data_IF_462979472954
#
_entry.id   IF_462979472954
#
_cell.length_a   1.000
_cell.length_b   1.000
_cell.length_c   1.000
_cell.angle_alpha   90.00
_cell.angle_beta   90.00
_cell.angle_gamma   90.00
#
_symmetry.space_group_name_H-M   'P 1'
#
loop_
_entity.id
_entity.type
_entity.pdbx_description
1 polymer ?
#
# COMPACT_ATOMS: atom_id res chain seq x y z
N UNK A 1 -9.94 -40.97 -8.01
CA UNK A 1 -9.94 -39.23 -9.10
C UNK A 1 -9.77 -38.97 -7.64
N UNK A 2 -8.45 -37.88 -7.91
CA UNK A 2 -8.22 -36.79 -6.98
C UNK A 2 -9.14 -35.24 -7.05
N UNK A 3 -9.57 -35.06 -5.79
CA UNK A 3 -10.65 -33.82 -5.47
C UNK A 3 -9.67 -32.68 -5.31
N UNK A 4 -9.72 -32.44 -6.14
CA UNK A 4 -8.91 -30.68 -6.55
C UNK A 4 -9.88 -29.51 -5.77
N UNK A 5 -9.90 -29.56 -4.43
CA UNK A 5 -10.24 -28.28 -3.87
C UNK A 5 -8.68 -27.45 -3.65
N UNK A 6 -8.79 -26.53 -4.24
CA UNK A 6 -8.15 -25.39 -3.66
C UNK A 6 -8.74 -24.75 -3.44
N UNK A 7 -8.66 -24.89 -1.62
CA UNK A 7 -8.78 -24.30 -0.50
C UNK A 7 -7.79 -23.34 -0.59
N UNK A 8 -8.02 -21.76 -0.82
CA UNK A 8 -7.07 -20.78 -1.10
C UNK A 8 -7.21 -20.77 0.62
N UNK A 9 -6.18 -21.47 1.60
CA UNK A 9 -6.32 -21.22 2.97
C UNK A 9 -5.71 -20.21 3.60
N UNK A 10 -5.78 -19.05 3.61
CA UNK A 10 -5.20 -17.82 4.11
C UNK A 10 -4.06 -17.94 5.22
N UNK A 11 -3.02 -18.38 5.43
CA UNK A 11 -2.33 -18.58 6.45
C UNK A 11 -2.64 -17.68 7.42
N UNK A 12 -3.16 -16.11 7.42
CA UNK A 12 -3.05 -15.80 8.69
C UNK A 12 -4.44 -15.13 8.55
N UNK A 13 -5.88 -15.47 9.02
CA UNK A 13 -6.87 -14.71 8.56
C UNK A 13 -7.16 -13.08 9.10
N UNK A 14 -7.93 -12.28 8.16
CA UNK A 14 -7.78 -11.52 8.19
C UNK A 14 -9.77 -10.92 8.36
N UNK A 15 -10.04 -9.86 8.99
CA UNK A 15 -11.21 -9.31 8.93
C UNK A 15 -11.54 -7.86 8.55
N UNK A 16 -12.20 -7.22 7.77
CA UNK A 16 -12.41 -5.92 7.54
C UNK A 16 -12.73 -5.27 8.87
N UNK A 17 -11.98 -4.10 8.66
CA UNK A 17 -12.24 -2.90 10.00
C UNK A 17 -12.06 -1.45 9.67
N UNK A 18 -11.85 -0.41 10.43
CA UNK A 18 -11.36 0.62 10.14
C UNK A 18 -10.35 0.96 11.62
N UNK A 19 -9.38 1.54 10.98
CA UNK A 19 -8.01 1.53 11.55
C UNK A 19 -7.37 3.32 10.67
N UNK A 20 -7.13 3.92 11.57
CA UNK A 20 -6.78 5.08 11.15
C UNK A 20 -7.59 6.12 10.29
N UNK A 21 -8.75 6.10 10.26
CA UNK A 21 -9.55 6.33 9.48
C UNK A 21 -10.08 5.80 7.68
N UNK A 22 -9.37 4.55 7.56
CA UNK A 22 -9.22 4.03 6.58
C UNK A 22 -9.79 2.56 6.86
N UNK A 23 -10.72 1.88 5.86
CA UNK A 23 -10.93 0.51 5.65
C UNK A 23 -9.85 -0.09 5.07
N UNK A 24 -9.02 -1.30 6.38
CA UNK A 24 -8.12 -1.90 5.75
C UNK A 24 -8.45 -3.56 6.37
N UNK A 25 -7.67 -3.94 5.61
CA UNK A 25 -7.81 -5.66 6.56
C UNK A 25 -6.88 -5.87 7.71
N UNK A 26 -7.44 -5.89 9.15
CA UNK A 26 -6.82 -6.53 10.41
C UNK A 26 -7.05 -8.40 10.51
N UNK A 27 -5.70 -7.98 11.49
CA UNK A 27 -5.70 -9.45 11.81
C UNK A 27 -5.98 -9.43 13.07
N UNK A 28 -6.84 -10.74 13.76
CA UNK A 28 -6.55 -11.23 15.67
C UNK A 28 -5.85 -11.13 15.83
N UNK A 29 -5.14 -10.65 16.84
CA UNK A 29 -4.07 -10.69 17.83
C UNK A 29 -3.97 -11.93 18.66
N UNK A 30 -5.61 -12.44 18.89
CA UNK A 30 -5.40 -14.17 19.51
C UNK A 30 -4.66 -14.94 18.08
N UNK A 31 -5.51 -15.10 17.44
CA UNK A 31 -5.27 -15.90 16.44
C UNK A 31 -4.04 -15.88 15.88
N UNK A 32 -2.91 -14.43 15.74
CA UNK A 32 -1.81 -14.15 15.51
C UNK A 32 -1.01 -15.26 16.72
N UNK A 33 -0.97 -14.18 17.78
CA UNK A 33 -0.45 -15.29 19.60
C UNK A 33 -0.61 -17.33 18.91
N UNK A 34 -1.68 -17.56 18.49
CA UNK A 34 -2.05 -19.15 18.65
C UNK A 34 -1.40 -19.57 17.34
N UNK A 35 -1.09 -18.68 15.97
CA UNK A 35 -0.28 -19.68 15.15
C UNK A 35 0.86 -19.22 15.12
N UNK A 36 1.66 -18.42 15.93
CA UNK A 36 2.76 -18.14 15.98
C UNK A 36 3.54 -18.82 17.44
N UNK A 37 2.45 -19.66 18.48
CA UNK A 37 2.79 -20.89 18.91
C UNK A 37 3.87 -20.20 19.88
N UNK A 38 3.57 -19.16 20.58
CA UNK A 38 4.21 -18.16 21.80
C UNK A 38 3.50 -18.74 22.75
N UNK A 39 4.45 -19.23 23.68
CA UNK A 39 4.23 -19.89 24.92
C UNK A 39 3.74 -19.03 26.40
N UNK A 40 4.27 -17.68 25.92
CA UNK A 40 4.09 -16.38 26.76
C UNK A 40 2.27 -16.40 26.76
N UNK A 41 1.73 -15.91 27.89
CA UNK A 41 0.33 -15.70 28.10
C UNK A 41 0.09 -14.87 27.24
N UNK A 42 -1.27 -14.58 26.19
CA UNK A 42 -1.69 -13.99 25.27
C UNK A 42 -1.12 -12.14 26.05
N UNK A 43 -2.11 -12.03 26.93
CA UNK A 43 -2.11 -10.92 28.04
C UNK A 43 -0.57 -10.59 27.89
N UNK A 44 0.15 -10.67 28.59
CA UNK A 44 1.50 -10.49 28.73
C UNK A 44 2.25 -10.13 27.49
N UNK A 45 2.22 -11.03 26.52
CA UNK A 45 3.15 -11.19 24.89
C UNK A 45 2.67 -9.60 24.68
N UNK A 46 1.25 -9.82 24.49
CA UNK A 46 1.04 -8.28 23.18
C UNK A 46 1.13 -7.17 23.98
N UNK A 47 1.17 -6.86 25.62
CA UNK A 47 1.28 -5.72 25.98
C UNK A 47 2.91 -5.14 26.53
N UNK A 48 3.54 -6.55 26.28
CA UNK A 48 5.24 -6.22 26.36
C UNK A 48 5.24 -5.90 24.73
N UNK A 49 4.97 -6.51 23.52
CA UNK A 49 5.61 -5.80 22.55
C UNK A 49 4.62 -4.61 21.66
N UNK A 50 3.39 -4.18 22.03
CA UNK A 50 3.37 -3.14 22.08
C UNK A 50 4.40 -1.83 22.79
N UNK A 51 4.50 -2.03 24.05
CA UNK A 51 6.07 -1.19 24.78
C UNK A 51 7.10 -1.76 24.28
N UNK A 52 6.91 -2.08 23.84
CA UNK A 52 9.24 -2.59 23.23
C UNK A 52 9.04 -1.76 21.74
N UNK A 53 8.23 -2.22 20.96
CA UNK A 53 8.10 -1.83 19.39
C UNK A 53 7.26 -0.56 18.91
N UNK A 54 6.45 0.49 20.46
CA UNK A 54 5.87 1.51 20.48
C UNK A 54 5.01 1.60 19.13
N UNK A 55 4.33 0.33 19.32
CA UNK A 55 3.04 0.41 19.08
C UNK A 55 1.89 1.52 19.21
N UNK A 56 1.02 1.99 18.51
CA UNK A 56 0.14 2.96 18.86
C UNK A 56 -1.14 2.98 18.34
N UNK A 57 -2.10 2.74 19.75
CA UNK A 57 -3.66 2.83 19.78
C UNK A 57 -4.11 3.76 18.24
N UNK A 58 -5.27 3.12 17.33
CA UNK A 58 -5.83 3.38 16.51
C UNK A 58 -5.09 3.92 15.11
N UNK A 59 -3.62 3.14 15.51
CA UNK A 59 -3.01 3.74 13.71
C UNK A 59 -2.59 1.92 14.07
N UNK A 60 -1.90 1.45 14.75
CA UNK A 60 -1.25 0.19 14.73
C UNK A 60 -2.28 -1.39 15.07
N UNK A 61 -2.97 -0.65 16.31
CA UNK A 61 -4.19 -1.61 16.57
C UNK A 61 -5.67 -0.88 17.05
N UNK A 62 -6.40 -1.61 17.74
CA UNK A 62 -7.75 -1.18 18.21
C UNK A 62 -8.07 -2.67 19.10
N UNK A 63 -8.26 -1.90 20.72
CA UNK A 63 -8.73 -2.91 21.83
C UNK A 63 -10.05 -3.25 21.75
N UNK A 64 -10.46 -4.29 21.75
CA UNK A 64 -11.83 -5.19 21.61
C UNK A 64 -12.03 -5.91 22.71
N UNK A 65 -12.97 -5.91 23.66
CA UNK A 65 -13.88 -6.98 24.52
C UNK A 65 -14.48 -8.20 23.71
N UNK A 66 -13.74 -9.14 24.25
CA UNK A 66 -14.84 -10.42 23.52
C UNK A 66 -14.95 -11.23 24.85
N UNK A 67 -16.35 -11.92 24.87
CA UNK A 67 -16.96 -12.30 25.45
C UNK A 67 -16.83 -13.96 25.18
N UNK A 68 -15.99 -14.40 25.84
CA UNK A 68 -16.04 -16.28 26.09
C UNK A 68 -16.54 -17.08 27.31
N UNK A 69 -17.15 -17.77 26.66
CA UNK A 69 -17.91 -19.02 27.49
C UNK A 69 -16.64 -19.92 27.91
N UNK A 70 -16.67 -19.91 29.13
CA UNK A 70 -15.68 -20.78 30.08
C UNK A 70 -16.62 -21.62 30.96
N UNK A 71 -16.08 -22.79 31.34
CA UNK A 71 -16.04 -23.85 32.35
C UNK A 71 -16.38 -22.97 33.73
N UNK A 72 -17.37 -23.23 34.90
CA UNK A 72 -17.34 -22.32 35.87
C UNK A 72 -17.72 -23.32 37.06
N UNK A 73 -17.05 -24.63 36.76
CA UNK A 73 -17.27 -26.20 37.15
C UNK A 73 -18.47 -26.44 37.71
N UNK A 74 -19.13 -26.68 39.20
CA UNK A 74 -20.47 -26.98 39.50
C UNK A 74 -21.43 -25.97 39.09
N UNK A 75 -21.25 -24.84 38.69
CA UNK A 75 -21.75 -23.53 38.46
C UNK A 75 -22.51 -23.59 36.63
N UNK A 76 -22.24 -24.79 35.91
CA UNK A 76 -21.92 -24.78 34.50
C UNK A 76 -21.05 -23.91 33.58
N UNK A 77 -21.58 -23.15 32.80
CA UNK A 77 -21.06 -22.21 32.20
C UNK A 77 -20.75 -21.01 32.37
N UNK A 78 -19.59 -19.88 32.84
CA UNK A 78 -19.96 -18.78 32.56
C UNK A 78 -19.18 -17.57 31.57
N UNK A 79 -20.08 -16.75 30.96
CA UNK A 79 -19.58 -15.62 30.11
C UNK A 79 -17.90 -14.52 30.85
N UNK A 80 -16.87 -14.82 30.37
CA UNK A 80 -16.11 -14.12 30.83
C UNK A 80 -15.45 -13.19 29.72
N UNK A 81 -15.48 -11.73 30.26
CA UNK A 81 -15.08 -10.88 29.13
C UNK A 81 -12.97 -10.42 29.39
N UNK A 82 -12.51 -11.15 28.22
CA UNK A 82 -11.48 -10.84 27.54
C UNK A 82 -10.89 -9.68 26.49
N UNK A 83 -9.47 -9.06 26.90
CA UNK A 83 -9.31 -8.33 26.14
C UNK A 83 -8.45 -8.94 25.13
N UNK A 84 -9.09 -8.49 23.76
CA UNK A 84 -8.55 -8.64 22.64
C UNK A 84 -7.90 -7.59 21.43
N UNK A 85 -7.33 -7.53 20.51
CA UNK A 85 -7.07 -6.63 19.74
C UNK A 85 -7.64 -7.08 18.14
N UNK A 86 -7.48 -6.25 18.04
CA UNK A 86 -7.62 -6.34 16.06
C UNK A 86 -5.64 -5.40 15.68
N UNK A 87 -5.39 -5.67 14.90
CA UNK A 87 -3.85 -4.98 14.46
C UNK A 87 -3.79 -4.88 12.80
N UNK A 88 -3.34 -3.37 12.48
CA UNK A 88 -2.62 -3.27 11.16
C UNK A 88 -1.79 -4.27 10.78
N UNK A 89 -2.03 -4.71 9.46
CA UNK A 89 -1.46 -6.01 8.58
C UNK A 89 0.24 -5.79 8.68
N UNK A 90 0.63 -4.45 8.80
CA UNK A 90 2.05 -3.80 9.04
C UNK A 90 2.55 -4.52 10.50
N UNK A 91 1.84 -4.23 11.53
CA UNK A 91 2.15 -4.58 13.16
C UNK A 91 2.32 -6.07 12.96
N UNK A 92 1.22 -6.62 12.54
CA UNK A 92 0.97 -8.48 12.31
C UNK A 92 2.59 -8.76 11.77
N UNK A 93 2.91 -8.46 10.66
CA UNK A 93 4.08 -8.34 10.14
C UNK A 93 5.26 -8.20 10.97
N UNK A 94 5.00 -7.17 11.24
CA UNK A 94 6.04 -6.57 12.62
C UNK A 94 6.61 -7.68 13.76
N UNK A 95 5.10 -8.37 14.13
CA UNK A 95 5.27 -9.24 14.99
C UNK A 95 5.84 -10.56 15.00
N UNK A 96 5.43 -11.16 13.47
CA UNK A 96 5.76 -11.98 12.76
C UNK A 96 7.41 -12.44 12.80
N UNK A 97 7.89 -10.92 12.65
CA UNK A 97 9.05 -11.06 12.35
C UNK A 97 10.34 -11.11 13.15
N UNK A 98 9.83 -10.49 14.22
CA UNK A 98 10.23 -10.43 15.71
C UNK A 98 10.47 -11.52 16.62
N UNK A 99 9.30 -12.11 16.51
CA UNK A 99 9.23 -14.10 17.31
C UNK A 99 10.33 -15.00 17.01
N UNK A 100 10.67 -14.71 16.06
CA UNK A 100 11.88 -15.41 15.07
C UNK A 100 12.46 -17.09 15.30
N UNK A 101 10.72 -17.48 15.34
CA UNK A 101 10.54 -18.97 15.18
C UNK A 101 10.28 -19.27 13.63
N UNK A 102 10.04 -20.72 13.63
CA UNK A 102 9.45 -21.39 12.44
C UNK A 102 7.83 -20.64 11.65
N UNK A 103 7.36 -20.49 12.79
CA UNK A 103 5.70 -19.87 12.47
C UNK A 103 6.10 -18.43 11.68
N UNK A 104 6.48 -17.48 12.87
CA UNK A 104 7.19 -16.02 12.22
C UNK A 104 8.15 -16.51 10.70
N UNK A 105 8.97 -17.41 10.53
CA UNK A 105 9.17 -17.34 9.18
C UNK A 105 8.58 -17.64 8.10
N UNK A 106 7.33 -18.62 8.55
CA UNK A 106 6.37 -19.45 8.01
C UNK A 106 5.34 -17.64 7.51
N UNK A 107 4.77 -16.78 7.94
CA UNK A 107 4.24 -15.88 7.83
C UNK A 107 4.90 -14.83 7.12
N UNK A 108 6.06 -14.68 7.57
CA UNK A 108 6.87 -13.76 7.07
C UNK A 108 7.08 -14.09 5.54
N UNK A 109 7.27 -15.63 4.69
CA UNK A 109 7.00 -15.56 3.31
C UNK A 109 5.91 -15.23 2.69
N UNK A 110 4.96 -16.00 3.31
CA UNK A 110 4.02 -15.54 2.79
C UNK A 110 3.36 -14.52 2.82
N UNK A 111 3.73 -13.56 3.84
CA UNK A 111 3.14 -11.62 3.56
C UNK A 111 4.18 -10.91 2.64
N UNK A 112 5.56 -12.06 1.80
CA UNK A 112 6.24 -11.68 0.88
C UNK A 112 5.36 -12.10 -0.28
N UNK A 113 4.90 -13.03 -0.35
CA UNK A 113 4.65 -13.70 -1.69
C UNK A 113 2.97 -13.17 -1.88
N UNK A 114 2.21 -12.55 -0.75
CA UNK A 114 1.18 -11.63 -1.15
C UNK A 114 1.56 -10.41 -1.27
N UNK A 115 2.17 -9.80 -0.99
CA UNK A 115 3.34 -8.59 -1.26
C UNK A 115 3.25 -8.84 -3.28
N UNK A 116 4.23 -9.67 -3.19
CA UNK A 116 4.14 -10.19 -4.66
C UNK A 116 3.44 -10.32 -5.58
N UNK A 117 2.17 -11.11 -5.02
CA UNK A 117 0.83 -10.94 -5.93
C UNK A 117 0.46 -9.86 -6.15
N UNK A 118 0.11 -8.89 -4.94
CA UNK A 118 -0.55 -7.63 -5.30
C UNK A 118 -0.08 -6.58 -6.11
N UNK A 119 1.59 -6.91 -6.05
CA UNK A 119 2.19 -5.77 -7.10
C UNK A 119 2.31 -6.65 -8.54
N UNK A 120 2.24 -7.92 -8.72
CA UNK A 120 1.66 -8.36 -10.04
C UNK A 120 0.66 -7.96 -10.96
N UNK A 121 0.59 -7.33 -11.60
CA UNK A 121 -0.10 -6.56 -12.64
C UNK A 121 -0.20 -7.61 -13.64
N UNK A 122 -1.88 -8.24 -13.51
CA UNK A 122 -1.38 -9.28 -14.50
C UNK A 122 -1.24 -8.90 -15.77
N UNK A 123 -0.74 -10.33 -16.87
CA UNK A 123 -0.10 -10.29 -17.92
C UNK A 123 -1.49 -9.54 -19.10
N UNK A 124 -2.57 -9.76 -18.59
CA UNK A 124 -3.91 -9.48 -19.37
C UNK A 124 -4.07 -7.99 -19.55
N UNK A 125 -3.70 -7.05 -18.06
CA UNK A 125 -3.72 -5.90 -17.82
C UNK A 125 -2.04 -5.66 -18.69
N UNK A 126 -1.34 -6.02 -18.08
CA UNK A 126 -0.11 -5.35 -19.33
C UNK A 126 -0.41 -5.22 -20.39
N UNK A 127 -0.55 -6.25 -21.29
CA UNK A 127 -1.62 -6.56 -22.70
C UNK A 127 -2.42 -5.47 -23.46
N UNK A 128 -3.24 -5.11 -22.38
CA UNK A 128 -4.33 -4.27 -22.21
C UNK A 128 -3.74 -2.61 -22.25
N UNK A 129 -2.95 -2.35 -21.55
CA UNK A 129 -2.21 -1.42 -21.68
C UNK A 129 -1.34 -0.78 -22.75
N UNK A 130 -0.45 -2.21 -23.28
CA UNK A 130 0.51 -1.80 -24.39
C UNK A 130 -0.69 -1.41 -25.67
N UNK A 131 -1.44 -2.33 -25.59
CA UNK A 131 -2.57 -2.28 -26.53
C UNK A 131 -2.98 -0.84 -26.86
N UNK A 132 -3.41 0.07 -25.85
CA UNK A 132 -4.32 1.17 -25.80
C UNK A 132 -3.04 2.33 -26.27
N UNK A 133 -1.63 1.96 -25.33
CA UNK A 133 -0.79 3.15 -25.69
C UNK A 133 -0.68 2.78 -27.49
N UNK A 134 0.17 1.85 -28.33
CA UNK A 134 -0.66 1.37 -29.40
C UNK A 134 -1.01 2.41 -30.17
N UNK A 135 -2.93 2.18 -29.64
CA UNK A 135 -3.69 2.78 -30.29
C UNK A 135 -3.69 4.20 -30.12
N UNK A 136 -3.30 4.59 -29.21
CA UNK A 136 -3.02 6.00 -28.92
C UNK A 136 -2.26 6.83 -29.72
N UNK A 137 -0.82 6.02 -29.96
CA UNK A 137 0.15 6.98 -30.63
C UNK A 137 -0.39 6.83 -32.40
N UNK A 138 -0.99 5.69 -32.99
CA UNK A 138 -1.79 5.21 -34.26
C UNK A 138 -2.57 6.51 -34.48
N UNK A 139 -3.49 7.00 -33.18
CA UNK A 139 -4.40 8.28 -33.53
C UNK A 139 -3.95 9.57 -33.56
N UNK A 140 -2.81 9.57 -32.73
CA UNK A 140 -2.22 10.59 -32.66
C UNK A 140 -0.71 10.62 -33.09
N UNK A 141 0.17 10.78 -34.17
CA UNK A 141 1.31 10.11 -34.23
C UNK A 141 2.16 11.53 -33.73
N UNK A 142 1.65 12.75 -33.71
CA UNK A 142 2.98 13.87 -33.26
C UNK A 142 2.88 14.21 -31.76
N UNK A 143 2.18 12.82 -31.42
CA UNK A 143 2.34 12.44 -29.55
C UNK A 143 3.81 11.80 -29.37
N UNK A 144 3.76 10.68 -30.22
CA UNK A 144 5.13 9.97 -30.50
C UNK A 144 6.57 10.65 -30.67
N UNK A 145 5.96 11.72 -32.03
CA UNK A 145 6.91 12.61 -32.19
C UNK A 145 7.39 13.94 -31.10
N UNK A 146 6.83 13.79 -30.36
CA UNK A 146 6.79 14.98 -29.64
C UNK A 146 7.93 14.32 -28.11
N UNK A 147 7.37 13.25 -27.84
CA UNK A 147 7.88 11.91 -26.59
C UNK A 147 9.64 12.25 -27.51
N UNK A 148 9.65 11.41 -28.45
CA UNK A 148 10.57 11.53 -28.99
C UNK A 148 11.98 12.67 -29.07
N UNK A 149 11.31 14.29 -28.79
CA UNK A 149 11.90 15.50 -28.91
C UNK A 149 12.29 16.02 -27.40
N UNK A 150 11.25 15.12 -26.97
CA UNK A 150 11.88 15.58 -25.96
C UNK A 150 12.73 14.58 -25.30
N UNK A 151 13.01 13.23 -25.73
CA UNK A 151 14.04 12.51 -24.98
C UNK A 151 15.35 12.72 -25.84
N UNK A 152 15.12 13.44 -26.92
CA UNK A 152 16.40 14.09 -27.67
C UNK A 152 17.30 15.60 -26.65
N UNK A 153 16.13 15.93 -25.73
CA UNK A 153 16.54 17.22 -24.91
C UNK A 153 16.58 18.38 -25.64
N UNK A 154 15.35 18.69 -26.45
CA UNK A 154 14.85 19.80 -27.62
C UNK A 154 14.26 20.51 -26.40
N UNK A 155 13.73 21.46 -26.28
CA UNK A 155 13.23 22.46 -25.68
C UNK A 155 11.71 22.92 -26.05
N UNK A 156 10.95 23.42 -25.64
CA UNK A 156 9.73 23.53 -26.38
C UNK A 156 9.53 24.64 -27.30
N UNK A 157 10.05 25.22 -27.26
CA UNK A 157 10.35 26.09 -28.67
C UNK A 157 11.05 25.49 -30.27
N UNK A 158 11.97 24.21 -29.29
CA UNK A 158 12.49 23.53 -30.85
C UNK A 158 11.51 22.34 -31.13
N UNK A 159 10.85 22.11 -30.15
CA UNK A 159 9.70 21.31 -30.32
C UNK A 159 8.79 21.41 -31.13
N UNK A 160 7.88 22.45 -30.73
CA UNK A 160 7.36 23.48 -31.15
C UNK A 160 7.23 23.56 -32.76
N UNK A 161 8.29 24.46 -33.00
CA UNK A 161 8.76 24.28 -34.34
C UNK A 161 9.29 23.27 -35.57
N UNK A 162 9.51 22.07 -34.77
CA UNK A 162 9.10 20.91 -35.64
C UNK A 162 7.96 20.20 -36.30
N UNK A 163 7.32 20.77 -34.81
CA UNK A 163 5.63 19.74 -34.83
C UNK A 163 4.52 20.77 -35.43
N UNK A 164 4.93 21.99 -35.96
CA UNK A 164 4.38 23.21 -36.46
C UNK A 164 3.10 23.54 -34.91
N UNK A 165 3.78 23.95 -33.70
CA UNK A 165 2.92 24.08 -32.47
C UNK A 165 3.89 25.21 -31.56
N UNK A 166 3.02 26.15 -30.99
CA UNK A 166 3.28 26.97 -30.46
C UNK A 166 3.75 26.22 -28.95
N UNK A 167 4.66 27.04 -28.06
CA UNK A 167 5.71 26.23 -27.20
C UNK A 167 4.76 25.88 -26.01
N UNK A 168 3.38 26.61 -25.51
CA UNK A 168 2.25 26.21 -24.55
C UNK A 168 1.45 25.22 -25.06
N UNK A 169 1.32 25.06 -26.26
CA UNK A 169 0.34 23.27 -26.78
C UNK A 169 1.33 22.70 -26.55
N UNK A 170 2.68 22.82 -27.10
CA UNK A 170 3.99 21.37 -26.40
C UNK A 170 3.67 21.43 -25.00
N UNK A 171 3.77 22.12 -24.48
CA UNK A 171 3.74 22.38 -23.00
C UNK A 171 2.17 21.24 -22.51
N UNK A 172 1.20 21.84 -22.62
CA UNK A 172 0.22 21.46 -22.00
C UNK A 172 0.28 19.72 -22.70
N UNK A 173 0.31 19.28 -24.04
CA UNK A 173 0.50 18.23 -24.49
C UNK A 173 1.54 17.39 -23.46
N UNK A 174 2.70 17.80 -23.37
CA UNK A 174 4.05 17.38 -22.54
C UNK A 174 2.65 16.86 -21.09
N UNK A 175 2.71 17.66 -20.56
CA UNK A 175 1.48 17.55 -18.97
C UNK A 175 0.38 16.42 -19.25
N UNK A 176 -0.34 16.54 -20.87
CA UNK A 176 -0.86 15.27 -20.75
C UNK A 176 -0.53 14.03 -20.74
N UNK A 177 0.35 14.47 -21.21
CA UNK A 177 1.22 13.00 -21.80
C UNK A 177 1.94 12.02 -20.20
N UNK A 178 2.28 13.17 -19.43
CA UNK A 178 2.63 12.75 -18.18
C UNK A 178 1.34 12.38 -17.22
N UNK A 179 0.73 12.81 -17.66
CA UNK A 179 -0.82 12.69 -16.36
C UNK A 179 -0.96 11.21 -16.99
N UNK A 180 -1.19 10.87 -18.17
CA UNK A 180 -1.34 9.64 -18.78
C UNK A 180 -0.14 8.63 -18.67
N UNK A 181 0.73 8.88 -17.70
CA UNK A 181 2.36 7.65 -17.19
C UNK A 181 3.38 7.89 -18.64
N UNK A 182 2.79 8.73 -19.57
CA UNK A 182 3.84 8.13 -21.02
C UNK A 182 5.35 8.81 -20.40
N UNK A 183 5.62 9.56 -19.79
CA UNK A 183 6.75 10.30 -19.27
C UNK A 183 7.18 10.33 -18.06
N UNK A 184 7.85 10.68 -17.07
CA UNK A 184 8.26 11.18 -16.01
C UNK A 184 8.80 12.66 -16.35
N UNK A 185 7.26 13.46 -16.19
CA UNK A 185 7.92 15.27 -16.24
C UNK A 185 7.61 15.79 -14.89
N UNK A 186 8.95 16.30 -14.80
CA UNK A 186 9.26 17.10 -13.38
C UNK A 186 9.57 18.46 -14.06
N UNK A 187 8.32 19.26 -13.74
CA UNK A 187 7.96 20.67 -13.81
C UNK A 187 9.15 21.23 -13.98
N UNK A 188 9.64 22.31 -14.60
CA UNK A 188 10.21 23.21 -14.09
C UNK A 188 9.98 24.33 -12.95
N UNK A 189 10.52 24.42 -11.60
CA UNK A 189 10.29 25.16 -10.26
C UNK A 189 10.54 26.30 -11.00
N UNK A 190 8.73 26.98 -10.44
CA UNK A 190 8.19 28.55 -10.97
C UNK A 190 9.36 28.64 -10.47
N UNK A 191 10.25 29.98 -11.02
CA UNK A 191 11.02 30.93 -10.21
C UNK A 191 10.27 31.73 -9.34
N UNK A 192 9.84 31.71 -8.21
CA UNK A 192 9.37 33.01 -6.88
C UNK A 192 10.11 34.43 -7.15
N UNK A 193 9.26 34.80 -8.13
CA UNK A 193 9.69 36.58 -8.17
C UNK A 193 9.86 36.93 -6.86
N UNK A 194 11.10 37.23 -6.62
CA UNK A 194 11.13 38.01 -5.17
C UNK A 194 10.39 38.94 -5.43
N UNK A 195 9.54 39.85 -4.93
CA UNK A 195 8.99 41.30 -4.81
C UNK A 195 10.58 41.96 -3.98
N UNK A 196 11.54 42.55 -4.58
CA UNK A 196 12.04 43.29 -4.07
C UNK A 196 11.11 44.55 -3.00
N UNK A 197 10.80 44.32 -1.43
CA UNK A 197 10.33 46.00 -1.09
C UNK A 197 11.16 46.86 -1.19
N UNK A 198 10.91 47.65 -2.26
CA UNK A 198 11.52 48.82 -2.05
C UNK A 198 11.10 49.79 -0.83
N UNK A 199 11.73 49.86 0.06
CA UNK A 199 11.60 50.90 1.18
C UNK A 199 11.40 52.26 0.92
N UNK A 200 10.76 52.67 1.48
CA UNK A 200 10.74 54.42 1.43
C UNK A 200 10.16 54.66 2.93
N UNK A 201 11.32 54.94 3.58
CA UNK A 201 11.86 55.74 4.87
C UNK A 201 10.70 56.95 4.20
N UNK A 202 10.08 57.73 5.71
CA UNK A 202 8.70 59.35 5.07
C UNK A 202 8.29 58.82 6.68
#
# INVERSE_FOLDING_TARGET
MKDNFTMNTQLIPTVSGQLDNQTQALVDAHDLHKFLGVETPFSKWIQRRIEEYGFTQALDFIGVDKIVRTEAGFFGQRDKTVQGYYLSLDMAKELCMVERNDKGRQARRYFIEMEKQAKALPDAVLYRIDALEDAYFQAAPEMLALLRYRSMGLNLTEIGKLLDMNPGAVSYRLKKLNDLGFLEYVPKPKMVVQQQSLGLEG
#
